data_IF_030613740906
#
_entry.id   IF_030613740906
#
_cell.length_a   1.000
_cell.length_b   1.000
_cell.length_c   1.000
_cell.angle_alpha   90.00
_cell.angle_beta   90.00
_cell.angle_gamma   90.00
#
_symmetry.space_group_name_H-M   'P 1'
#
loop_
_entity.id
_entity.type
_entity.pdbx_description
1 polymer ?
#
# COMPACT_ATOMS: atom_id res chain seq x y z
N UNK A 1 -28.53 -25.35 16.96
CA UNK A 1 -28.79 -25.78 16.02
C UNK A 1 -29.47 -24.92 15.47
N UNK A 2 -29.74 -23.94 14.45
CA UNK A 2 -30.31 -23.17 13.88
C UNK A 2 -31.75 -23.78 13.45
N UNK A 3 -32.91 -23.13 13.24
CA UNK A 3 -33.84 -23.75 13.20
C UNK A 3 -34.32 -23.59 11.38
N UNK A 4 -34.98 -24.70 10.78
CA UNK A 4 -35.02 -24.30 9.22
C UNK A 4 -35.60 -22.92 8.86
N UNK A 5 -37.01 -22.23 9.86
CA UNK A 5 -37.19 -20.73 9.53
C UNK A 5 -36.61 -19.90 9.84
N UNK A 6 -35.40 -20.01 10.62
CA UNK A 6 -34.48 -19.08 10.70
C UNK A 6 -33.53 -19.29 9.96
N UNK A 7 -33.15 -20.54 9.22
CA UNK A 7 -32.52 -20.59 7.96
C UNK A 7 -32.53 -20.13 7.04
N UNK A 8 -33.75 -20.08 7.15
CA UNK A 8 -34.95 -19.72 5.48
C UNK A 8 -35.20 -18.38 5.06
N UNK A 9 -35.32 -17.55 6.58
CA UNK A 9 -35.09 -16.17 6.49
C UNK A 9 -33.44 -15.66 6.67
N UNK A 10 -32.53 -16.16 7.61
CA UNK A 10 -31.31 -15.37 7.38
C UNK A 10 -30.62 -15.52 5.72
N UNK A 11 -30.69 -16.67 4.80
CA UNK A 11 -30.24 -17.09 3.75
C UNK A 11 -30.24 -15.62 2.45
N UNK A 12 -32.09 -14.93 2.18
CA UNK A 12 -32.34 -14.24 1.04
C UNK A 12 -31.69 -12.75 1.90
N UNK A 13 -31.25 -12.68 3.18
CA UNK A 13 -31.26 -11.68 3.97
C UNK A 13 -29.45 -11.34 3.42
N UNK A 14 -28.65 -12.62 3.25
CA UNK A 14 -27.24 -12.67 3.03
C UNK A 14 -26.84 -12.16 1.58
N UNK A 15 -27.92 -13.42 0.77
CA UNK A 15 -28.03 -12.82 -0.80
C UNK A 15 -28.51 -11.37 -1.00
N UNK A 16 -29.23 -10.77 -0.67
CA UNK A 16 -29.22 -9.09 -0.16
C UNK A 16 -28.32 -8.24 0.47
N UNK A 17 -27.14 -8.65 0.74
CA UNK A 17 -26.32 -8.30 0.73
C UNK A 17 -26.32 -7.56 2.43
N UNK A 18 -27.49 -7.93 3.32
CA UNK A 18 -27.37 -7.23 4.57
C UNK A 18 -26.40 -7.83 5.67
N UNK A 19 -25.90 -7.00 6.07
CA UNK A 19 -24.63 -6.95 6.93
C UNK A 19 -25.36 -7.94 8.26
N UNK A 20 -24.28 -8.49 8.77
CA UNK A 20 -24.77 -9.47 10.21
C UNK A 20 -25.29 -8.91 11.16
N UNK A 21 -24.87 -7.45 11.12
CA UNK A 21 -25.09 -6.97 12.92
C UNK A 21 -26.80 -6.58 12.24
N UNK A 22 -26.93 -6.11 10.77
CA UNK A 22 -28.33 -5.82 10.53
C UNK A 22 -29.60 -7.13 10.95
N UNK A 23 -29.04 -8.45 10.59
CA UNK A 23 -29.67 -9.46 10.47
C UNK A 23 -29.89 -10.10 11.97
N UNK A 24 -29.04 -9.90 12.61
CA UNK A 24 -29.19 -10.20 14.20
C UNK A 24 -29.81 -9.48 14.92
N UNK A 25 -30.28 -8.39 14.18
CA UNK A 25 -31.26 -7.30 14.97
C UNK A 25 -32.36 -7.54 14.77
N UNK A 26 -32.80 -8.08 13.18
CA UNK A 26 -34.12 -8.69 12.78
C UNK A 26 -34.07 -10.03 13.65
N UNK A 27 -33.89 -10.82 13.05
CA UNK A 27 -33.52 -12.24 13.17
C UNK A 27 -33.78 -12.65 15.19
N UNK A 28 -32.79 -12.03 15.80
CA UNK A 28 -32.18 -12.09 17.05
C UNK A 28 -31.94 -13.55 17.00
N UNK A 29 -30.61 -13.91 16.47
CA UNK A 29 -30.19 -15.06 16.62
C UNK A 29 -28.48 -14.28 16.73
N UNK A 30 -27.61 -14.67 17.30
CA UNK A 30 -26.10 -14.45 17.27
C UNK A 30 -25.27 -14.26 16.25
N UNK A 31 -24.30 -13.40 16.03
CA UNK A 31 -23.82 -13.13 14.97
C UNK A 31 -22.74 -14.10 14.81
N UNK A 32 -22.30 -15.23 15.87
CA UNK A 32 -21.60 -16.27 15.88
C UNK A 32 -22.26 -17.70 14.77
N UNK A 33 -23.89 -17.40 15.46
CA UNK A 33 -24.24 -18.64 14.40
C UNK A 33 -24.60 -17.90 13.11
N UNK A 34 -25.00 -17.05 12.53
CA UNK A 34 -24.86 -16.34 11.12
C UNK A 34 -23.80 -16.98 10.81
N UNK A 35 -22.57 -16.44 11.05
CA UNK A 35 -21.09 -16.65 10.32
C UNK A 35 -21.14 -18.38 9.77
N UNK A 36 -21.34 -18.82 11.27
CA UNK A 36 -21.32 -20.64 10.91
C UNK A 36 -22.32 -21.12 10.34
N UNK A 37 -23.23 -20.63 9.89
CA UNK A 37 -24.46 -20.89 8.28
C UNK A 37 -23.67 -20.26 7.09
N UNK A 38 -23.53 -18.69 7.32
CA UNK A 38 -22.94 -18.58 5.78
C UNK A 38 -21.41 -19.48 5.81
N UNK A 39 -20.80 -19.80 6.73
CA UNK A 39 -19.12 -20.98 5.85
C UNK A 39 -19.94 -21.89 5.37
N UNK A 40 -21.03 -22.46 5.92
CA UNK A 40 -21.48 -24.19 5.64
C UNK A 40 -22.39 -23.79 3.99
N UNK A 41 -23.12 -22.78 4.08
CA UNK A 41 -23.82 -22.41 2.98
C UNK A 41 -23.48 -21.85 1.51
N UNK A 42 -23.35 -20.79 2.39
CA UNK A 42 -22.78 -18.92 1.29
C UNK A 42 -21.53 -20.06 0.90
N UNK A 43 -20.76 -20.75 -0.01
CA UNK A 43 -19.50 -20.41 -0.07
C UNK A 43 -19.21 -20.18 -1.56
N UNK A 44 -20.48 -19.66 -2.35
CA UNK A 44 -20.49 -18.65 -3.28
C UNK A 44 -20.81 -16.95 -2.97
N UNK A 45 -20.77 -17.46 -2.05
CA UNK A 45 -21.36 -15.35 -1.03
C UNK A 45 -19.63 -14.66 -1.68
N UNK A 46 -19.59 -13.18 -2.11
CA UNK A 46 -18.37 -13.09 -2.17
C UNK A 46 -17.63 -12.66 -1.07
N UNK A 47 -16.89 -12.57 -0.70
CA UNK A 47 -16.41 -12.16 0.47
C UNK A 47 -16.22 -10.56 0.72
N UNK A 48 -16.42 -10.26 1.92
CA UNK A 48 -16.25 -8.90 2.15
C UNK A 48 -15.23 -8.29 1.46
N UNK A 49 -14.79 -7.22 0.97
CA UNK A 49 -13.71 -6.35 0.66
C UNK A 49 -12.90 -6.00 1.38
N UNK A 50 -12.75 -6.62 2.30
CA UNK A 50 -11.61 -6.37 3.88
C UNK A 50 -10.43 -5.51 3.31
N UNK A 51 -10.55 -4.11 3.70
CA UNK A 51 -9.13 -3.59 3.65
C UNK A 51 -9.37 -2.50 4.46
N UNK A 52 -8.24 -2.01 4.60
CA UNK A 52 -7.20 -0.53 4.81
C UNK A 52 -7.01 -0.17 3.76
N UNK A 53 -7.45 1.11 3.32
CA UNK A 53 -7.43 2.24 2.22
C UNK A 53 -5.79 2.50 2.21
N UNK A 54 -5.30 2.46 0.96
CA UNK A 54 -3.69 2.73 0.97
C UNK A 54 -3.77 4.07 1.06
N UNK A 55 -3.14 4.76 1.96
CA UNK A 55 -2.64 6.49 2.11
C UNK A 55 -1.81 6.88 0.97
N UNK A 56 -1.03 5.58 -0.32
CA UNK A 56 -0.61 6.28 -1.50
C UNK A 56 -1.21 5.66 -2.86
N UNK A 57 -1.82 6.86 -3.30
CA UNK A 57 -2.33 6.11 -4.82
C UNK A 57 -0.72 5.56 -5.58
N UNK A 58 -1.28 4.65 -6.61
CA UNK A 58 -0.63 4.29 -7.84
C UNK A 58 0.42 5.23 -7.90
N UNK A 59 -0.07 6.46 -8.42
CA UNK A 59 0.98 7.45 -8.99
C UNK A 59 1.49 8.36 -7.95
N UNK A 60 1.83 8.50 -6.90
CA UNK A 60 2.07 8.98 -5.58
C UNK A 60 3.54 7.60 -5.81
N UNK A 61 3.30 6.75 -6.17
CA UNK A 61 4.31 5.54 -5.88
C UNK A 61 5.12 5.75 -7.30
N UNK A 62 4.66 5.91 -8.75
CA UNK A 62 5.32 6.68 -9.89
C UNK A 62 6.12 7.53 -9.59
N UNK A 63 5.36 8.83 -8.88
CA UNK A 63 5.77 9.65 -8.54
C UNK A 63 7.32 9.64 -7.84
N UNK A 64 7.47 8.91 -6.92
CA UNK A 64 8.30 8.30 -5.88
C UNK A 64 9.38 7.65 -6.65
N UNK A 65 9.43 6.74 -7.28
CA UNK A 65 9.96 6.28 -8.22
C UNK A 65 11.18 7.12 -9.84
N UNK A 66 10.09 8.04 -9.88
CA UNK A 66 10.56 9.01 -10.83
C UNK A 66 11.74 9.89 -9.94
N UNK A 67 11.36 10.68 -8.84
CA UNK A 67 12.09 10.78 -7.85
C UNK A 67 13.35 10.25 -7.73
N UNK A 68 13.71 9.05 -7.70
CA UNK A 68 14.38 8.13 -7.45
C UNK A 68 15.24 8.10 -8.57
N UNK A 69 14.57 8.10 -9.59
CA UNK A 69 15.66 7.48 -10.91
C UNK A 69 15.54 8.65 -11.58
N UNK A 70 15.30 9.88 -11.68
CA UNK A 70 15.76 11.14 -11.96
C UNK A 70 16.63 11.85 -10.90
N UNK A 71 17.53 11.16 -9.97
CA UNK A 71 18.29 11.63 -8.70
C UNK A 71 17.79 12.86 -7.94
N UNK A 72 16.97 13.17 -7.96
CA UNK A 72 15.87 14.54 -7.12
C UNK A 72 15.87 13.90 -5.68
N UNK A 73 15.66 12.56 -5.06
CA UNK A 73 15.47 12.39 -3.98
C UNK A 73 16.38 11.28 -3.90
N UNK A 74 17.51 10.92 -3.32
CA UNK A 74 18.91 9.98 -2.71
C UNK A 74 18.02 8.93 -1.55
N UNK A 75 17.02 8.98 -0.85
CA UNK A 75 16.51 8.52 0.12
C UNK A 75 15.36 8.18 0.32
N UNK A 76 14.55 7.44 1.30
CA UNK A 76 12.82 7.57 2.02
C UNK A 76 12.83 9.00 1.96
N UNK A 77 13.42 9.04 3.21
CA UNK A 77 13.20 10.56 4.13
C UNK A 77 12.73 11.81 2.96
N UNK A 78 13.82 11.89 1.47
CA UNK A 78 13.52 12.67 0.69
C UNK A 78 12.30 12.85 0.30
N UNK A 79 12.52 11.32 -0.27
CA UNK A 79 10.85 11.40 -1.21
C UNK A 79 9.37 11.52 -0.21
N UNK A 80 9.66 11.08 0.76
CA UNK A 80 8.25 11.17 2.25
C UNK A 80 8.38 12.36 2.14
N UNK A 81 8.99 13.76 2.51
CA UNK A 81 8.99 14.79 2.59
C UNK A 81 8.29 15.38 1.17
N UNK A 82 8.62 14.65 0.12
CA UNK A 82 8.38 15.43 -1.13
C UNK A 82 6.80 14.96 -1.46
N UNK A 83 6.25 13.73 -1.37
CA UNK A 83 5.03 13.58 -1.33
C UNK A 83 3.87 13.76 -0.18
N UNK A 84 4.35 14.01 0.69
CA UNK A 84 3.94 14.89 2.12
C UNK A 84 3.29 16.11 1.64
N UNK A 85 4.05 17.04 1.02
CA UNK A 85 3.92 17.95 0.49
C UNK A 85 2.67 17.94 -0.55
N UNK A 86 2.56 17.09 -1.44
CA UNK A 86 1.81 17.05 -2.76
C UNK A 86 0.35 16.24 -2.04
N UNK A 87 0.55 15.14 -1.08
CA UNK A 87 -0.51 14.78 -0.52
C UNK A 87 -0.81 15.35 0.48
N UNK A 88 -0.78 16.89 0.91
CA UNK A 88 -0.83 17.44 1.96
C UNK A 88 -1.06 16.96 3.58
N UNK A 89 -0.55 15.75 3.85
CA UNK A 89 -0.53 15.11 4.45
C UNK A 89 -0.06 14.36 5.47
N UNK A 90 0.51 14.26 6.40
CA UNK A 90 1.69 13.39 7.04
C UNK A 90 2.22 12.17 6.52
N UNK A 91 3.28 11.79 6.37
CA UNK A 91 3.65 10.32 5.53
C UNK A 91 4.96 9.71 6.50
N UNK A 92 4.44 8.82 6.80
CA UNK A 92 5.32 7.74 7.38
C UNK A 92 6.85 7.10 6.60
N UNK A 93 8.01 7.26 6.36
CA UNK A 93 8.97 6.59 5.60
C UNK A 93 8.73 5.23 5.55
N UNK A 94 8.45 4.53 6.81
CA UNK A 94 8.52 3.57 6.10
C UNK A 94 6.63 2.84 5.22
N UNK A 95 5.93 3.56 5.43
CA UNK A 95 5.04 3.72 4.34
C UNK A 95 5.23 3.27 3.22
N UNK A 96 6.18 4.93 2.75
CA UNK A 96 7.09 4.52 1.46
C UNK A 96 7.96 3.66 0.74
N UNK A 97 8.51 3.29 2.10
CA UNK A 97 9.46 2.65 1.72
C UNK A 97 9.34 0.88 1.57
N UNK A 98 7.80 0.66 2.14
CA UNK A 98 7.07 -0.67 1.90
C UNK A 98 6.29 -0.66 0.73
N UNK A 99 5.65 0.26 0.17
CA UNK A 99 5.57 0.87 -1.15
C UNK A 99 6.18 0.70 -2.14
N UNK A 100 7.13 1.18 -2.73
CA UNK A 100 8.18 1.16 -3.24
C UNK A 100 9.29 -0.29 -3.05
N UNK A 101 9.44 -1.18 -1.98
CA UNK A 101 9.73 -2.63 -2.23
C UNK A 101 8.52 -3.44 -2.79
N UNK A 102 7.44 -3.13 -2.87
CA UNK A 102 6.42 -3.62 -3.52
C UNK A 102 5.72 -3.61 -4.26
N UNK A 103 7.02 -2.33 -5.05
CA UNK A 103 6.95 -1.86 -6.71
C UNK A 103 8.23 -2.02 -7.31
N UNK A 104 8.62 -2.86 -6.38
CA UNK A 104 9.85 -3.72 -7.18
C UNK A 104 11.53 -3.36 -6.84
N UNK A 105 11.51 -2.10 -6.33
CA UNK A 105 12.41 -1.17 -6.07
C UNK A 105 13.32 -1.86 -5.20
N UNK A 106 14.71 -2.39 -5.22
CA UNK A 106 15.53 -3.28 -4.56
C UNK A 106 16.39 -1.93 -3.75
N UNK A 107 16.71 -1.85 -2.39
CA UNK A 107 17.60 -0.97 -1.96
C UNK A 107 19.31 -1.40 -2.82
N UNK A 108 19.73 -0.30 -3.16
CA UNK A 108 20.97 -0.60 -3.59
C UNK A 108 22.49 0.59 -2.48
N UNK A 109 23.05 -0.60 -2.13
CA UNK A 109 24.30 0.03 -1.03
C UNK A 109 24.79 0.88 -2.27
N UNK A 110 25.22 2.10 -2.40
CA UNK A 110 26.45 3.15 -3.16
C UNK A 110 27.58 1.97 -2.65
N UNK A 111 28.21 1.40 -3.86
CA UNK A 111 29.68 1.07 -3.62
C UNK A 111 30.60 2.55 -3.20
N UNK A 112 31.25 2.07 -2.56
CA UNK A 112 32.20 3.28 -2.32
C UNK A 112 33.46 3.25 -3.41
N UNK A 113 33.73 4.14 -4.45
CA UNK A 113 34.48 4.28 -5.61
C UNK A 113 36.21 4.62 -4.70
N UNK A 114 37.16 4.75 -5.88
CA UNK A 114 38.27 5.38 -4.78
C UNK A 114 38.25 6.35 -5.01
N UNK A 115 38.90 7.33 -4.13
CA UNK A 115 38.88 8.58 -3.86
C UNK A 115 39.45 8.87 -5.43
N UNK A 116 39.34 9.73 -6.13
CA UNK A 116 40.46 10.05 -7.25
C UNK A 116 41.80 11.19 -6.63
N UNK A 117 42.58 10.65 -7.40
CA UNK A 117 43.60 11.27 -6.83
C UNK A 117 43.86 13.05 -7.27
N UNK A 118 44.52 13.74 -6.45
CA UNK A 118 44.41 15.34 -6.77
C UNK A 118 44.69 15.19 -8.48
N UNK A 119 46.18 14.22 -9.01
CA UNK A 119 45.61 14.61 -10.53
C UNK A 119 44.88 14.16 -11.46
N UNK A 120 43.92 14.17 -10.70
CA UNK A 120 42.94 13.39 -11.54
C UNK A 120 41.64 14.66 -11.29
N UNK A 121 41.81 14.89 -10.54
CA UNK A 121 40.66 16.16 -10.09
C UNK A 121 41.36 17.20 -11.03
N UNK A 122 42.59 17.46 -10.64
CA UNK A 122 42.97 18.52 -11.49
C UNK A 122 42.69 18.49 -13.14
N UNK A 123 42.92 16.98 -13.54
CA UNK A 123 42.64 17.40 -15.26
C UNK A 123 41.11 17.00 -15.16
N UNK A 124 40.51 16.77 -14.45
CA UNK A 124 38.95 16.96 -14.54
C UNK A 124 38.65 18.58 -14.65
N UNK A 125 39.08 19.06 -14.24
CA UNK A 125 38.80 20.92 -14.22
C UNK A 125 39.41 20.91 -15.02
N UNK A 126 41.00 21.01 -15.35
CA UNK A 126 41.28 21.50 -16.60
C UNK A 126 40.07 21.61 -18.32
N UNK A 127 40.02 20.02 -18.13
CA UNK A 127 38.86 19.75 -19.19
C UNK A 127 37.77 20.55 -18.82
N UNK A 128 37.30 20.63 -17.89
CA UNK A 128 35.78 21.47 -17.66
C UNK A 128 36.01 23.12 -18.14
N UNK A 129 37.00 23.25 -18.17
CA UNK A 129 37.38 24.94 -18.64
C UNK A 129 38.33 25.20 -19.68
N UNK A 130 38.36 24.44 -20.76
CA UNK A 130 38.48 24.14 -21.64
C UNK A 130 37.64 23.79 -22.78
N UNK A 131 36.66 23.82 -22.13
CA UNK A 131 35.05 23.32 -23.30
C UNK A 131 34.22 24.51 -22.41
N UNK A 132 34.10 25.14 -21.72
CA UNK A 132 33.31 26.36 -21.47
C UNK A 132 33.38 27.26 -22.70
#
# INVERSE_FOLDING_TARGET
SLSLTQQNTILPLLDSGHSGEAITKQVCVSPSAISKLCSKKCSTLPKAIGGCLSKLSPANIHHAQHLITSVKAENAIQVTKALANIIDKPLSTNTVHLHLKKSGMKVVVKTKHPILSARHCKAHLDIAYTHE
#
